data_IF_575769214765
#
_entry.id   IF_575769214765
#
_cell.length_a   1.000
_cell.length_b   1.000
_cell.length_c   1.000
_cell.angle_alpha   90.00
_cell.angle_beta   90.00
_cell.angle_gamma   90.00
#
_symmetry.space_group_name_H-M   'P 1'
#
loop_
_entity.id
_entity.type
_entity.pdbx_description
1 polymer ?
#
# COMPACT_ATOMS: atom_id res chain seq x y z
N UNK A 1 -8.26 -6.25 -16.42
CA UNK A 1 -8.98 -4.77 -15.77
C UNK A 1 -10.03 -4.41 -16.96
N UNK A 2 -10.73 -4.94 -17.44
CA UNK A 2 -11.39 -4.58 -18.64
C UNK A 2 -13.22 -4.64 -18.96
N UNK A 3 -13.21 -5.38 -17.50
CA UNK A 3 -14.61 -6.40 -17.46
C UNK A 3 -15.56 -5.82 -16.47
N UNK A 4 -15.77 -4.61 -15.96
CA UNK A 4 -16.56 -4.12 -15.43
C UNK A 4 -17.37 -3.22 -16.03
N UNK A 5 -18.92 -3.42 -15.57
CA UNK A 5 -19.99 -2.49 -16.11
C UNK A 5 -19.47 -1.05 -16.26
N UNK A 6 -19.11 -0.51 -14.78
CA UNK A 6 -19.00 0.66 -14.48
C UNK A 6 -17.55 1.30 -15.20
N UNK A 7 -16.98 0.72 -15.94
CA UNK A 7 -15.57 1.38 -16.79
C UNK A 7 -16.21 1.81 -18.09
N UNK A 8 -16.03 3.75 -18.11
CA UNK A 8 -16.32 4.61 -19.08
C UNK A 8 -14.86 4.95 -19.88
N UNK A 9 -15.13 4.85 -21.07
CA UNK A 9 -14.06 5.54 -21.97
C UNK A 9 -14.06 7.37 -21.69
N UNK A 10 -15.41 8.12 -21.60
CA UNK A 10 -15.64 8.95 -21.26
C UNK A 10 -15.21 9.71 -19.82
N UNK A 11 -13.66 10.30 -19.98
CA UNK A 11 -13.52 10.25 -18.62
C UNK A 11 -14.01 11.56 -17.92
N UNK A 12 -14.78 12.37 -18.57
CA UNK A 12 -15.81 13.70 -18.27
C UNK A 12 -16.67 12.86 -17.09
N UNK A 13 -17.35 11.56 -17.59
CA UNK A 13 -18.64 10.90 -16.90
C UNK A 13 -18.15 9.96 -15.44
N UNK A 14 -16.66 9.84 -15.73
CA UNK A 14 -16.09 9.08 -14.27
C UNK A 14 -16.48 9.50 -13.25
N UNK A 15 -16.82 8.52 -11.81
CA UNK A 15 -16.41 9.22 -10.45
C UNK A 15 -15.62 8.97 -9.95
N UNK A 16 -14.47 8.35 -10.33
CA UNK A 16 -13.16 8.00 -10.25
C UNK A 16 -12.62 7.73 -11.23
N UNK A 17 -10.69 8.37 -10.83
CA UNK A 17 -10.02 7.86 -11.81
C UNK A 17 -8.82 7.20 -11.49
N UNK A 18 -8.76 5.95 -12.35
CA UNK A 18 -7.34 5.24 -11.90
C UNK A 18 -6.49 5.67 -12.28
N UNK A 19 -4.69 5.85 -12.00
CA UNK A 19 -4.07 6.12 -12.32
C UNK A 19 -2.99 4.70 -12.58
N UNK A 20 -3.03 5.01 -13.68
CA UNK A 20 -1.65 3.38 -14.07
C UNK A 20 -0.27 3.88 -13.75
N UNK A 21 0.23 3.82 -12.34
CA UNK A 21 1.61 4.40 -12.03
C UNK A 21 2.05 3.20 -11.13
N UNK A 22 2.89 2.78 -11.28
CA UNK A 22 3.54 1.61 -10.50
C UNK A 22 4.90 2.58 -9.26
N UNK A 23 4.03 2.46 -8.39
CA UNK A 23 4.59 3.37 -7.61
C UNK A 23 5.18 2.52 -6.41
N UNK A 24 6.56 2.40 -5.92
CA UNK A 24 7.58 2.15 -5.47
C UNK A 24 8.78 0.78 -6.12
N UNK A 25 8.59 1.21 -7.63
CA UNK A 25 9.76 0.76 -8.82
C UNK A 25 11.13 1.41 -8.89
N UNK A 26 11.08 2.73 -8.32
CA UNK A 26 12.03 3.56 -8.44
C UNK A 26 13.27 3.19 -7.85
N UNK A 27 14.61 2.68 -8.39
CA UNK A 27 15.46 2.04 -8.05
C UNK A 27 16.69 3.28 -8.10
N UNK A 28 16.62 4.73 -9.22
CA UNK A 28 18.22 5.33 -9.21
C UNK A 28 17.56 6.30 -8.72
N UNK A 29 16.44 7.68 -9.21
CA UNK A 29 16.04 8.54 -8.82
C UNK A 29 14.59 8.86 -8.61
N UNK A 30 14.41 8.53 -7.06
CA UNK A 30 13.54 7.94 -6.03
C UNK A 30 12.17 8.87 -6.18
N UNK A 31 12.80 10.42 -6.90
CA UNK A 31 11.54 11.27 -6.50
C UNK A 31 11.10 11.12 -8.42
N UNK A 32 11.88 11.41 -9.03
CA UNK A 32 11.71 12.21 -10.37
C UNK A 32 10.50 11.45 -10.81
N UNK A 33 10.13 10.09 -10.90
CA UNK A 33 9.11 9.35 -11.79
C UNK A 33 7.71 10.11 -11.20
N UNK A 34 8.04 10.30 -9.40
CA UNK A 34 6.79 11.02 -8.48
C UNK A 34 6.67 12.77 -9.04
N UNK A 35 7.19 13.14 -9.35
CA UNK A 35 7.67 14.60 -10.18
C UNK A 35 6.90 14.67 -11.39
N UNK A 36 7.62 14.27 -12.22
CA UNK A 36 6.60 13.17 -13.82
C UNK A 36 5.28 13.54 -13.50
N UNK A 37 4.57 12.58 -12.90
CA UNK A 37 3.54 11.91 -12.66
C UNK A 37 2.59 13.34 -12.17
N UNK A 38 3.37 13.88 -10.91
CA UNK A 38 3.15 15.04 -10.32
C UNK A 38 2.15 16.42 -11.31
N UNK A 39 3.35 16.65 -12.29
CA UNK A 39 3.17 17.51 -13.41
C UNK A 39 2.51 17.22 -14.17
N UNK A 40 2.58 15.81 -14.73
CA UNK A 40 1.75 15.39 -15.71
C UNK A 40 0.08 15.16 -15.47
N UNK A 41 -0.52 15.08 -14.28
CA UNK A 41 -1.47 15.10 -13.69
C UNK A 41 -2.53 16.46 -13.60
N UNK A 42 -1.22 17.15 -12.91
CA UNK A 42 -1.64 18.57 -12.70
C UNK A 42 -1.91 19.53 -14.32
N UNK A 43 -1.74 18.94 -15.17
CA UNK A 43 -2.09 19.66 -16.36
C UNK A 43 -3.29 19.12 -16.95
N UNK A 44 -3.87 17.73 -16.75
CA UNK A 44 -4.60 17.09 -17.05
C UNK A 44 -6.35 17.72 -16.86
N UNK A 45 -6.91 18.36 -17.88
CA UNK A 45 -8.36 18.44 -17.33
C UNK A 45 -9.14 17.56 -16.32
N UNK A 46 -8.97 16.22 -16.18
CA UNK A 46 -9.32 15.62 -15.41
C UNK A 46 -9.19 15.92 -13.78
N UNK A 47 -8.42 16.33 -13.14
CA UNK A 47 -7.40 16.67 -12.25
C UNK A 47 -7.99 17.99 -12.09
N UNK A 48 -8.39 19.00 -12.67
CA UNK A 48 -8.54 20.73 -12.38
C UNK A 48 -10.21 20.24 -11.93
N UNK A 49 -11.21 19.37 -12.29
CA UNK A 49 -12.07 19.10 -12.19
C UNK A 49 -12.76 19.07 -10.38
N UNK A 50 -11.69 18.47 -9.91
CA UNK A 50 -11.93 18.44 -8.10
C UNK A 50 -10.80 18.50 -7.30
N UNK A 51 -9.46 19.05 -8.63
CA UNK A 51 -8.02 18.65 -7.18
C UNK A 51 -7.58 17.59 -7.76
N UNK A 52 -7.87 16.48 -7.90
CA UNK A 52 -7.74 15.20 -7.52
C UNK A 52 -7.88 14.23 -7.29
N UNK A 53 -9.36 14.86 -6.09
CA UNK A 53 -10.07 14.13 -4.78
C UNK A 53 -10.76 12.86 -5.63
N UNK A 54 -10.72 12.78 -6.90
CA UNK A 54 -11.64 11.83 -7.59
C UNK A 54 -10.60 10.38 -8.06
N UNK A 55 -8.86 11.00 -7.97
CA UNK A 55 -7.81 10.17 -8.25
C UNK A 55 -7.77 9.60 -7.21
N UNK A 56 -6.94 7.90 -7.61
CA UNK A 56 -6.74 6.65 -7.26
C UNK A 56 -5.64 6.02 -7.81
N UNK A 57 -4.19 5.19 -6.94
CA UNK A 57 -3.66 4.47 -7.42
C UNK A 57 -3.04 3.36 -6.57
N UNK A 58 -2.94 2.91 -6.49
CA UNK A 58 -2.50 1.52 -5.69
C UNK A 58 -1.26 1.27 -5.75
N UNK A 59 -0.42 1.15 -4.81
CA UNK A 59 0.95 0.84 -4.45
C UNK A 59 1.33 -0.52 -4.26
N UNK A 60 2.32 -1.44 -4.86
CA UNK A 60 3.22 -2.17 -4.16
C UNK A 60 3.96 -2.52 -3.21
N UNK A 61 3.78 -0.98 -1.94
CA UNK A 61 5.20 -0.90 -1.11
C UNK A 61 3.99 -0.49 0.23
N UNK A 62 4.86 -0.13 1.33
CA UNK A 62 3.44 0.32 2.44
C UNK A 62 3.85 2.25 2.29
N UNK A 63 2.69 2.52 2.94
CA UNK A 63 2.77 4.26 2.92
C UNK A 63 4.05 4.80 3.40
N UNK A 64 4.90 3.95 3.78
CA UNK A 64 6.11 4.81 4.78
C UNK A 64 7.22 4.90 2.95
N UNK A 65 7.05 3.91 3.10
CA UNK A 65 7.99 4.27 1.02
C UNK A 65 7.87 5.22 0.62
N UNK A 66 6.90 6.05 0.27
CA UNK A 66 6.17 6.83 0.12
C UNK A 66 6.49 8.78 0.76
N UNK A 67 7.13 8.40 2.03
CA UNK A 67 7.09 9.84 2.83
C UNK A 67 8.37 10.23 2.59
N UNK A 68 9.29 10.24 2.34
CA UNK A 68 10.61 10.93 2.30
C UNK A 68 10.36 12.26 1.92
N UNK A 69 11.03 12.75 2.92
CA UNK A 69 11.19 14.20 2.86
C UNK A 69 12.47 15.11 2.07
N UNK A 70 12.34 15.94 1.55
CA UNK A 70 13.43 16.35 0.42
C UNK A 70 14.49 16.95 1.68
N UNK A 71 15.74 16.37 2.04
CA UNK A 71 16.53 17.25 2.63
C UNK A 71 17.55 16.69 3.62
N UNK A 72 16.42 15.75 4.10
CA UNK A 72 17.02 15.18 5.86
C UNK A 72 17.08 13.78 6.56
N UNK A 73 16.44 12.73 5.24
CA UNK A 73 16.60 11.65 5.38
C UNK A 73 17.77 11.11 5.18
N UNK A 74 18.70 10.97 6.33
CA UNK A 74 19.32 9.89 6.60
C UNK A 74 19.12 8.58 6.72
N UNK A 75 17.88 7.93 6.35
CA UNK A 75 17.50 6.44 5.59
C UNK A 75 17.36 6.22 4.61
N UNK A 76 18.61 6.04 3.84
CA UNK A 76 18.68 5.37 2.40
C UNK A 76 17.74 4.36 2.08
N UNK A 77 17.08 3.66 2.93
CA UNK A 77 15.83 2.53 3.10
C UNK A 77 14.53 3.10 2.01
N UNK A 78 13.89 4.22 2.83
CA UNK A 78 12.95 5.01 2.20
C UNK A 78 12.85 5.48 0.55
N UNK A 79 11.81 4.92 -0.20
CA UNK A 79 11.44 5.07 -1.66
C UNK A 79 11.18 6.50 -1.50
N UNK A 80 10.06 7.07 -2.30
CA UNK A 80 9.77 8.21 -3.03
C UNK A 80 9.40 9.37 -2.14
N UNK A 81 9.36 10.31 -1.99
CA UNK A 81 8.98 11.74 -1.61
C UNK A 81 6.68 11.59 -1.96
N UNK A 82 6.83 10.55 -2.52
CA UNK A 82 5.04 11.04 -3.30
C UNK A 82 4.05 11.82 -2.35
N UNK A 83 3.55 11.10 -1.30
CA UNK A 83 2.86 11.37 -0.35
C UNK A 83 2.83 12.81 0.48
N UNK A 84 4.11 12.72 0.23
CA UNK A 84 4.63 14.56 0.83
C UNK A 84 4.20 15.84 0.07
N UNK A 85 3.71 14.87 -1.16
CA UNK A 85 3.69 15.97 -2.37
C UNK A 85 2.22 16.79 -2.04
N UNK A 86 1.93 17.89 -2.59
CA UNK A 86 0.69 18.36 -2.83
C UNK A 86 -0.37 17.54 -3.54
N UNK A 87 -0.36 16.96 -4.04
CA UNK A 87 -0.88 16.12 -5.82
C UNK A 87 -0.78 14.80 -5.23
N UNK A 88 0.25 14.13 -4.17
CA UNK A 88 -0.19 12.75 -3.54
C UNK A 88 -1.16 13.21 -2.42
N UNK A 89 -1.34 14.52 -1.40
CA UNK A 89 -2.45 14.30 -0.74
C UNK A 89 -3.76 14.69 -0.92
N UNK A 90 -3.56 15.05 -2.53
CA UNK A 90 -4.90 15.26 -2.84
C UNK A 90 -5.68 14.29 -3.36
N UNK A 91 -4.61 13.27 -3.83
CA UNK A 91 -5.40 12.08 -4.61
C UNK A 91 -5.46 10.89 -3.58
N UNK A 92 -5.99 9.63 -3.67
CA UNK A 92 -6.24 7.92 -2.80
C UNK A 92 -5.10 7.55 -3.36
N UNK A 93 -4.57 7.49 -2.05
CA UNK A 93 -3.36 6.20 -2.18
C UNK A 93 -3.60 4.84 -1.73
N UNK A 94 -4.02 3.49 -2.46
CA UNK A 94 -3.99 2.10 -1.90
C UNK A 94 -2.50 1.61 -1.28
N UNK A 95 -2.50 1.17 -0.36
CA UNK A 95 -1.02 0.84 -0.23
C UNK A 95 -1.34 -0.21 0.80
N UNK A 96 -0.25 -1.60 0.89
CA UNK A 96 -0.13 -2.26 2.12
C UNK A 96 -0.76 -1.94 3.53
N UNK A 97 0.18 -0.65 3.96
CA UNK A 97 0.29 -0.39 5.00
C UNK A 97 -0.14 1.05 5.34
N UNK A 98 -0.82 1.50 5.67
CA UNK A 98 -1.82 3.29 6.23
C UNK A 98 -1.15 3.41 7.19
N UNK A 99 -0.08 4.51 7.02
CA UNK A 99 0.20 5.63 8.17
C UNK A 99 -0.44 6.59 8.98
N UNK A 100 -1.61 6.65 8.28
CA UNK A 100 -2.75 7.24 8.79
C UNK A 100 -2.35 9.05 9.40
N UNK A 101 -1.18 8.91 8.77
CA UNK A 101 -0.83 10.67 8.98
C UNK A 101 -1.58 11.92 7.91
N UNK A 102 -1.71 11.37 6.72
CA UNK A 102 -2.50 12.80 5.78
C UNK A 102 -3.87 12.21 5.07
N UNK A 103 -4.48 11.31 5.83
CA UNK A 103 -5.57 10.39 5.70
C UNK A 103 -5.82 10.61 4.13
N UNK A 104 -4.72 10.45 3.30
CA UNK A 104 -4.64 9.94 1.70
C UNK A 104 -4.53 8.79 1.47
N UNK A 105 -4.19 8.45 2.27
CA UNK A 105 -3.19 6.83 2.18
C UNK A 105 -4.25 5.66 3.00
N UNK A 106 -4.70 4.24 1.94
CA UNK A 106 -5.78 3.19 2.49
C UNK A 106 -4.78 2.32 2.27
N UNK A 107 -5.50 1.45 3.54
CA UNK A 107 -4.83 0.38 3.45
C UNK A 107 -5.83 -0.82 2.80
N UNK A 108 -5.18 -1.55 2.18
CA UNK A 108 -5.83 -2.52 0.66
C UNK A 108 -4.95 -3.84 1.25
N UNK A 109 -5.66 -5.31 1.90
CA UNK A 109 -5.06 -5.97 1.55
C UNK A 109 -4.07 -6.63 1.25
N UNK A 110 -2.41 -6.96 1.53
CA UNK A 110 -1.36 -7.40 0.55
C UNK A 110 -1.82 -8.11 -0.83
N UNK A 111 -1.13 -8.42 -1.70
CA UNK A 111 -1.64 -9.25 -2.75
C UNK A 111 -1.26 -10.56 -2.41
N UNK A 112 -2.00 -11.63 -1.83
CA UNK A 112 -2.07 -12.87 -1.13
C UNK A 112 -2.11 -13.57 -2.32
N UNK A 113 -1.24 -14.53 -2.86
CA UNK A 113 -1.40 -15.73 -3.55
C UNK A 113 -3.33 -15.91 -3.81
N UNK A 114 -4.17 -15.84 -3.02
CA UNK A 114 -5.24 -15.59 -3.55
C UNK A 114 -6.36 -14.61 -3.89
N UNK A 115 -5.97 -15.09 -5.42
CA UNK A 115 -6.72 -14.23 -6.94
C UNK A 115 -8.01 -14.48 -6.92
N UNK A 116 -9.32 -14.15 -6.29
CA UNK A 116 -10.63 -14.55 -6.68
C UNK A 116 -10.88 -14.61 -7.58
N UNK A 117 -11.68 -14.75 -8.37
CA UNK A 117 -12.36 -14.80 -10.18
C UNK A 117 -13.81 -14.73 -9.50
N UNK A 118 -14.48 -14.74 -8.77
CA UNK A 118 -15.74 -14.29 -8.32
C UNK A 118 -16.22 -13.95 -6.75
N UNK A 119 -17.17 -13.21 -6.42
CA UNK A 119 -17.84 -13.04 -4.81
C UNK A 119 -17.25 -14.75 -4.11
N UNK A 120 -17.91 -15.44 -5.09
CA UNK A 120 -18.23 -17.11 -4.41
C UNK A 120 -16.88 -18.12 -4.59
N UNK A 121 -15.97 -17.57 -4.69
CA UNK A 121 -14.58 -17.80 -4.37
C UNK A 121 -14.47 -17.40 -3.05
N UNK A 122 -14.66 -15.83 -2.74
CA UNK A 122 -14.00 -14.62 -1.27
C UNK A 122 -15.05 -15.65 -0.26
N UNK A 123 -16.09 -15.95 -0.32
CA UNK A 123 -17.28 -16.55 0.41
C UNK A 123 -16.83 -18.52 0.50
N UNK A 124 -16.66 -18.78 -0.61
CA UNK A 124 -15.45 -20.51 0.09
C UNK A 124 -14.36 -20.15 1.11
N UNK A 125 -13.50 -19.60 0.81
CA UNK A 125 -12.09 -19.08 1.87
C UNK A 125 -12.70 -18.65 2.94
N UNK A 126 -13.63 -17.62 3.07
CA UNK A 126 -14.27 -17.13 4.20
C UNK A 126 -14.71 -18.21 5.26
N UNK A 127 -15.57 -19.44 4.64
CA UNK A 127 -16.27 -20.39 5.57
C UNK A 127 -14.85 -21.53 5.66
N UNK A 128 -13.90 -21.87 4.97
CA UNK A 128 -12.83 -22.55 5.11
C UNK A 128 -12.31 -22.10 6.36
N UNK A 129 -11.89 -20.68 6.29
CA UNK A 129 -11.07 -19.64 7.01
C UNK A 129 -12.07 -19.95 8.70
N UNK A 130 -13.59 -19.96 8.54
CA UNK A 130 -13.98 -19.72 9.64
C UNK A 130 -14.23 -21.47 10.31
N UNK A 131 -14.71 -22.13 9.21
CA UNK A 131 -14.83 -23.72 10.26
C UNK A 131 -13.34 -24.10 10.31
N UNK A 132 -12.07 -23.85 10.07
CA UNK A 132 -11.08 -24.38 11.02
C UNK A 132 -10.97 -24.32 12.36
N UNK A 133 -10.91 -25.44 13.41
CA UNK A 133 -10.81 -25.09 14.46
C UNK A 133 -8.98 -24.98 14.82
N UNK A 134 -9.44 -23.45 15.88
CA UNK A 134 -8.69 -22.88 15.92
C UNK A 134 -8.29 -23.53 17.65
N UNK A 135 -7.48 -24.08 18.14
CA UNK A 135 -7.05 -24.27 19.41
C UNK A 135 -6.34 -22.98 20.16
N UNK A 136 -5.79 -22.43 19.30
CA UNK A 136 -5.16 -21.13 19.39
C UNK A 136 -5.30 -19.48 19.26
N UNK A 137 -5.81 -18.88 19.17
CA UNK A 137 -6.71 -17.73 18.75
C UNK A 137 -5.14 -16.18 18.78
N UNK A 138 -3.83 -17.01 18.80
CA UNK A 138 -2.76 -16.30 18.68
C UNK A 138 -1.53 -16.85 17.86
N UNK A 139 -1.00 -16.40 17.14
CA UNK A 139 0.26 -16.36 16.35
C UNK A 139 1.27 -15.52 16.61
N UNK A 140 2.29 -16.51 17.25
CA UNK A 140 3.63 -15.01 16.74
C UNK A 140 4.29 -15.38 15.20
N UNK A 141 4.57 -14.41 14.76
CA UNK A 141 4.85 -14.26 13.60
C UNK A 141 6.06 -13.21 13.54
N UNK A 142 7.52 -13.92 13.92
CA UNK A 142 8.89 -12.96 13.91
C UNK A 142 9.94 -13.74 13.59
N UNK A 143 10.97 -13.28 13.34
CA UNK A 143 12.22 -13.74 12.94
C UNK A 143 13.08 -13.42 13.84
N UNK A 144 14.14 -14.30 13.67
CA UNK A 144 15.13 -13.67 15.09
C UNK A 144 15.99 -12.60 14.78
N UNK A 145 16.24 -11.81 15.27
CA UNK A 145 17.50 -10.16 14.91
C UNK A 145 18.47 -10.15 15.82
N UNK A 146 19.38 -11.05 15.39
CA UNK A 146 20.69 -11.51 15.71
C UNK A 146 21.46 -9.70 16.25
N UNK A 147 21.40 -8.92 15.38
CA UNK A 147 22.37 -7.71 15.32
C UNK A 147 21.48 -6.50 16.34
N UNK A 148 20.79 -7.17 17.26
CA UNK A 148 19.66 -5.67 17.95
C UNK A 148 20.29 -6.75 19.72
N UNK A 149 20.84 -5.43 20.81
CA UNK A 149 21.10 -5.78 21.60
C UNK A 149 20.11 -6.78 22.68
N UNK A 150 20.49 -7.71 23.31
CA UNK A 150 20.26 -8.98 23.80
C UNK A 150 19.22 -7.96 24.99
N UNK A 151 18.72 -6.70 25.46
CA UNK A 151 17.96 -6.43 26.23
C UNK A 151 16.56 -6.20 25.36
N UNK A 152 16.35 -5.87 24.02
CA UNK A 152 15.27 -6.15 22.99
C UNK A 152 14.84 -7.57 22.27
N UNK A 153 15.84 -8.35 22.39
CA UNK A 153 15.28 -9.88 21.82
C UNK A 153 13.97 -10.53 22.54
N UNK A 154 12.70 -9.85 22.59
CA UNK A 154 11.73 -10.75 22.96
C UNK A 154 10.89 -11.45 21.66
N UNK A 155 11.64 -11.23 20.47
CA UNK A 155 11.22 -12.32 19.42
C UNK A 155 12.60 -13.94 19.60
N UNK A 156 13.10 -13.63 19.79
CA UNK A 156 14.49 -14.70 20.29
C UNK A 156 13.73 -15.62 20.79
N UNK A 157 13.31 -14.78 22.30
CA UNK A 157 12.66 -15.58 23.49
C UNK A 157 11.15 -16.53 23.42
N UNK A 158 10.95 -15.55 22.19
CA UNK A 158 9.28 -15.96 22.11
C UNK A 158 9.22 -17.14 21.63
N UNK A 159 10.23 -17.18 20.79
CA UNK A 159 10.58 -18.64 19.42
C UNK A 159 11.18 -19.67 19.68
N UNK A 160 12.16 -19.31 21.01
CA UNK A 160 12.81 -20.66 22.11
C UNK A 160 11.64 -20.63 22.85
N UNK A 161 10.85 -20.10 23.56
CA UNK A 161 9.67 -21.28 24.23
C UNK A 161 8.43 -21.89 23.30
N UNK A 162 8.15 -21.30 21.64
CA UNK A 162 7.38 -22.22 20.85
C UNK A 162 8.33 -23.19 20.81
N UNK A 163 9.54 -23.41 20.48
CA UNK A 163 10.19 -24.45 20.00
C UNK A 163 10.49 -25.62 21.67
N UNK A 164 10.61 -25.17 22.45
CA UNK A 164 10.32 -26.02 23.67
C UNK A 164 9.50 -26.25 24.31
N UNK A 165 7.88 -25.99 23.76
CA UNK A 165 7.03 -26.89 23.72
C UNK A 165 6.30 -27.89 23.06
#
# INVERSE_FOLDING_TARGET
MKRYECLTNRSAAASAVFIPFYAGFDKATRDAASADLSFWLTVQPQWRRIAGRDHFLVAGRTAWDFQRSSGDDVNADRGSGLLVTPVGRNMSLLVLESTLKHGSDFSVPYPTYFHPRSDADVLRWQDRVRGQKRMWLMAFVGVPRPDVATSIQVQDRVIAQCKAS
#
